data_IF_019746520934
#
_entry.id   IF_019746520934
#
_cell.length_a   1.000
_cell.length_b   1.000
_cell.length_c   1.000
_cell.angle_alpha   90.00
_cell.angle_beta   90.00
_cell.angle_gamma   90.00
#
_symmetry.space_group_name_H-M   'P 1'
#
loop_
_entity.id
_entity.type
_entity.pdbx_description
1 polymer ?
#
# COMPACT_ATOMS: atom_id res chain seq x y z
N UNK A 1 -19.03 0.16 -6.70
CA UNK A 1 -19.08 1.07 -5.66
C UNK A 1 -18.64 0.43 -4.07
N UNK A 2 -17.49 0.98 -3.47
CA UNK A 2 -17.04 0.36 -2.22
C UNK A 2 -18.46 0.55 -1.42
N UNK A 3 -18.70 0.50 -0.10
CA UNK A 3 -19.57 0.87 0.77
C UNK A 3 -19.09 1.27 1.59
N UNK A 4 -19.53 2.34 2.35
CA UNK A 4 -19.21 3.26 3.13
C UNK A 4 -18.32 3.25 4.38
N UNK A 5 -17.26 3.22 4.14
CA UNK A 5 -15.88 2.49 5.22
C UNK A 5 -15.90 2.42 6.24
N UNK A 6 -16.74 3.28 7.13
CA UNK A 6 -17.08 3.45 8.36
C UNK A 6 -15.84 3.92 9.20
N UNK A 7 -14.95 4.21 8.73
CA UNK A 7 -13.60 4.77 9.41
C UNK A 7 -13.68 6.06 10.61
N UNK A 8 -13.28 5.56 12.04
CA UNK A 8 -12.95 6.11 12.94
C UNK A 8 -11.49 5.78 13.18
N UNK A 9 -11.01 7.40 12.84
CA UNK A 9 -9.54 7.61 13.24
C UNK A 9 -9.37 7.61 14.76
N UNK A 10 -8.34 6.98 15.64
CA UNK A 10 -8.16 7.02 17.02
C UNK A 10 -7.70 8.93 17.45
N UNK A 11 -7.82 9.36 18.51
CA UNK A 11 -7.59 10.71 18.88
C UNK A 11 -6.29 11.01 18.75
N UNK A 12 -5.30 11.77 18.80
CA UNK A 12 -4.42 12.24 18.88
C UNK A 12 -4.26 13.06 20.40
N UNK A 13 -2.48 12.32 21.20
CA UNK A 13 -2.25 11.16 20.72
C UNK A 13 -2.52 9.66 21.09
N UNK A 14 -2.56 9.03 19.92
CA UNK A 14 -2.91 7.07 20.35
C UNK A 14 -1.62 6.93 21.29
N UNK A 15 -2.54 6.07 22.12
CA UNK A 15 -1.87 4.86 22.94
C UNK A 15 -0.39 4.78 22.59
N UNK A 16 0.30 4.16 23.26
CA UNK A 16 1.87 3.53 22.51
C UNK A 16 1.03 2.23 22.66
N UNK A 17 1.75 1.48 20.98
CA UNK A 17 1.57 0.49 20.72
C UNK A 17 -0.34 0.16 20.33
N UNK A 18 -0.92 1.26 20.08
CA UNK A 18 -2.20 1.01 19.52
C UNK A 18 -2.62 1.34 18.04
N UNK A 19 -3.70 0.76 17.61
CA UNK A 19 -3.74 1.18 16.35
C UNK A 19 -4.33 2.58 15.66
N UNK A 20 -3.57 3.16 15.14
CA UNK A 20 -4.10 5.06 14.38
C UNK A 20 -5.55 4.75 13.69
N UNK A 21 -6.09 3.78 13.40
CA UNK A 21 -7.28 3.58 12.70
C UNK A 21 -7.64 1.82 12.34
N UNK A 22 -9.18 1.98 12.63
CA UNK A 22 -9.64 0.67 12.63
C UNK A 22 -10.64 0.92 11.69
N UNK A 23 -10.63 0.17 10.13
CA UNK A 23 -11.41 -0.37 9.80
C UNK A 23 -12.54 -1.53 9.85
N UNK A 24 -13.81 -1.05 9.27
CA UNK A 24 -15.01 -2.52 9.57
C UNK A 24 -15.57 -2.37 8.02
N UNK A 25 -15.85 -3.36 7.32
CA UNK A 25 -16.85 -3.10 6.42
C UNK A 25 -18.18 -3.92 7.00
N UNK A 26 -19.08 -2.71 7.13
CA UNK A 26 -20.21 -3.45 7.72
C UNK A 26 -21.50 -4.29 7.00
N UNK A 27 -20.36 -4.51 5.38
CA UNK A 27 -21.01 -5.65 4.57
C UNK A 27 -20.35 -6.95 4.45
N UNK A 28 -18.91 -6.85 5.42
CA UNK A 28 -18.42 -8.01 5.16
C UNK A 28 -19.17 -9.48 6.10
N UNK A 29 -19.99 -10.26 5.76
CA UNK A 29 -20.58 -10.63 6.71
C UNK A 29 -19.99 -12.23 7.55
N UNK A 30 -18.43 -12.38 6.71
CA UNK A 30 -17.58 -13.88 6.57
C UNK A 30 -15.94 -13.07 6.54
N UNK A 31 -16.14 -12.21 6.73
CA UNK A 31 -14.38 -11.65 6.44
C UNK A 31 -13.40 -11.48 7.36
N UNK A 32 -12.33 -12.06 7.98
CA UNK A 32 -11.40 -11.27 8.93
C UNK A 32 -11.07 -10.04 8.31
N UNK A 33 -11.17 -8.89 9.55
CA UNK A 33 -10.58 -7.69 9.17
C UNK A 33 -9.63 -7.78 9.17
N UNK A 34 -8.98 -6.77 8.00
CA UNK A 34 -8.17 -5.96 7.24
C UNK A 34 -7.29 -4.64 8.51
N UNK A 35 -6.29 -5.50 9.11
CA UNK A 35 -5.72 -5.04 10.40
C UNK A 35 -4.49 -4.15 9.29
N UNK A 36 -4.70 -2.69 9.79
CA UNK A 36 -4.07 -2.03 9.13
C UNK A 36 -3.36 -1.34 10.73
N UNK A 37 -1.70 -0.64 10.13
CA UNK A 37 -0.90 -0.20 11.29
C UNK A 37 -0.14 1.12 10.56
N UNK A 38 -0.37 2.18 11.36
CA UNK A 38 0.11 3.53 11.10
C UNK A 38 1.77 3.60 11.54
N UNK A 39 2.94 3.70 11.34
CA UNK A 39 3.91 3.95 11.93
C UNK A 39 4.59 4.98 11.37
N UNK A 40 5.01 5.66 12.27
CA UNK A 40 6.30 6.70 12.50
C UNK A 40 7.61 6.43 13.00
N UNK A 41 8.63 6.83 11.90
CA UNK A 41 10.16 6.62 12.34
C UNK A 41 10.90 7.43 11.94
N UNK A 42 11.65 8.36 12.80
CA UNK A 42 12.61 9.53 12.69
C UNK A 42 12.99 9.70 13.83
N UNK A 43 14.06 10.72 13.97
CA UNK A 43 14.66 11.68 14.98
C UNK A 43 13.91 12.85 14.73
N UNK A 44 14.05 13.36 13.62
CA UNK A 44 13.33 14.82 13.42
C UNK A 44 11.82 14.95 12.39
N UNK A 45 11.62 15.86 11.71
CA UNK A 45 10.41 16.47 10.85
C UNK A 45 10.40 15.79 9.30
N UNK A 46 11.79 16.46 9.24
CA UNK A 46 12.43 16.06 8.20
C UNK A 46 12.81 14.17 7.56
N UNK A 47 13.12 13.88 9.17
CA UNK A 47 13.94 12.23 8.83
C UNK A 47 12.87 11.62 8.97
N UNK A 48 11.11 11.76 8.99
CA UNK A 48 10.20 10.70 9.28
C UNK A 48 9.88 10.22 8.00
N UNK A 49 9.74 8.79 8.30
CA UNK A 49 9.30 7.93 7.48
C UNK A 49 7.74 7.42 8.17
N UNK A 50 6.98 8.05 7.70
CA UNK A 50 5.74 7.61 7.60
C UNK A 50 5.06 6.09 7.17
N UNK A 51 4.78 4.80 7.31
CA UNK A 51 4.23 3.88 7.10
C UNK A 51 2.98 3.06 7.11
N UNK A 52 2.20 3.01 6.41
CA UNK A 52 0.91 1.95 6.74
C UNK A 52 1.12 0.58 6.25
N UNK A 53 1.15 -0.36 7.34
CA UNK A 53 2.06 -1.68 6.85
C UNK A 53 0.20 -2.93 7.47
N UNK A 54 0.68 -3.75 6.27
CA UNK A 54 -0.65 -5.21 6.73
C UNK A 54 0.30 -5.85 6.76
N UNK A 55 -0.34 -7.63 7.49
CA UNK A 55 -0.03 -8.68 6.83
C UNK A 55 -0.96 -9.69 6.75
N UNK A 56 -1.02 -10.12 6.04
CA UNK A 56 -2.13 -11.35 5.07
C UNK A 56 -1.83 -12.83 5.37
N UNK A 57 -2.64 -13.55 6.33
CA UNK A 57 -2.27 -14.68 6.48
C UNK A 57 -2.43 -15.93 5.35
N UNK A 58 -3.01 -15.31 3.98
CA UNK A 58 -2.99 -16.18 3.19
C UNK A 58 -2.37 -14.87 1.65
N UNK A 59 -1.94 -15.46 0.83
CA UNK A 59 -1.33 -14.23 0.34
C UNK A 59 -0.74 -15.91 -1.29
N UNK A 60 -0.54 -15.13 -2.20
CA UNK A 60 0.55 -15.47 -3.36
C UNK A 60 1.77 -15.28 -3.22
N UNK A 61 2.36 -16.30 -3.10
CA UNK A 61 3.90 -15.32 -3.21
C UNK A 61 4.66 -14.73 -4.36
N UNK A 62 5.05 -13.63 -3.79
CA UNK A 62 5.38 -12.62 -4.80
C UNK A 62 6.08 -11.48 -4.42
N UNK A 63 7.14 -10.62 -5.10
CA UNK A 63 7.28 -9.14 -4.87
C UNK A 63 6.55 -8.66 -5.72
N UNK A 64 6.28 -7.07 -5.22
CA UNK A 64 5.71 -6.04 -5.61
C UNK A 64 6.09 -4.73 -5.31
N UNK A 65 6.95 -3.79 -6.17
CA UNK A 65 7.06 -2.24 -5.74
C UNK A 65 6.75 -1.95 -6.88
N UNK A 66 5.77 -1.03 -6.15
CA UNK A 66 5.32 0.72 -7.47
C UNK A 66 5.49 1.67 -6.54
N UNK A 67 6.29 2.40 -8.09
CA UNK A 67 6.35 4.06 -7.47
C UNK A 67 6.33 4.70 -8.49
N UNK A 68 6.68 6.00 -8.45
CA UNK A 68 6.76 7.25 -9.35
C UNK A 68 7.91 7.26 -10.63
N UNK A 69 8.22 7.10 -11.74
CA UNK A 69 9.46 7.86 -12.69
C UNK A 69 9.87 8.56 -11.49
N UNK A 70 11.45 8.49 -12.10
CA UNK A 70 12.44 8.90 -10.86
C UNK A 70 12.69 9.00 -9.58
N UNK A 71 11.67 8.41 -9.12
CA UNK A 71 11.42 7.96 -7.76
C UNK A 71 13.29 7.49 -6.74
N UNK A 72 12.93 8.05 -5.92
CA UNK A 72 14.50 8.34 -4.92
C UNK A 72 15.18 6.73 -5.00
N UNK A 73 16.30 6.32 -4.09
CA UNK A 73 17.29 5.82 -4.03
C UNK A 73 16.67 4.52 -3.01
N UNK A 74 15.64 4.96 -2.66
CA UNK A 74 14.53 4.15 -1.28
C UNK A 74 13.63 3.42 -2.06
N UNK A 75 12.69 3.94 -2.56
CA UNK A 75 11.90 3.03 -3.87
C UNK A 75 12.77 2.02 -4.66
N UNK A 76 13.60 2.84 -5.47
CA UNK A 76 14.58 1.76 -6.86
C UNK A 76 15.44 0.51 -5.61
N UNK A 77 15.93 0.78 -4.79
CA UNK A 77 16.50 0.06 -4.20
C UNK A 77 15.23 -1.30 -3.62
N UNK A 78 14.61 -0.98 -3.06
CA UNK A 78 13.68 -2.12 -2.69
C UNK A 78 13.19 -3.09 -4.16
N UNK A 79 13.35 -2.61 -5.36
CA UNK A 79 12.98 -3.13 -6.78
C UNK A 79 14.08 -4.03 -6.97
N UNK A 80 15.28 -3.54 -6.54
CA UNK A 80 16.62 -4.02 -7.55
C UNK A 80 16.94 -3.73 -8.82
N UNK A 81 17.47 -4.28 -9.67
CA UNK A 81 17.62 -3.88 -10.89
C UNK A 81 16.45 -4.55 -11.86
N UNK A 82 15.64 -4.77 -11.64
CA UNK A 82 14.45 -5.79 -12.22
C UNK A 82 13.71 -4.82 -13.13
N UNK A 83 13.78 -5.20 -14.80
CA UNK A 83 12.59 -4.73 -15.28
C UNK A 83 11.79 -3.77 -14.81
N UNK A 84 11.20 -2.44 -15.17
CA UNK A 84 9.78 -2.68 -15.09
C UNK A 84 8.41 -3.21 -15.84
N UNK A 85 7.32 -3.58 -15.16
CA UNK A 85 6.47 -4.36 -16.00
C UNK A 85 5.49 -3.09 -16.67
N UNK A 86 5.44 -3.87 -17.65
CA UNK A 86 4.53 -3.08 -18.99
C UNK A 86 3.27 -3.72 -19.87
N UNK A 87 2.68 -3.30 -20.04
CA UNK A 87 1.71 -4.02 -20.83
C UNK A 87 0.34 -4.32 -20.04
N UNK A 88 0.26 -3.88 -18.76
CA UNK A 88 -1.08 -3.81 -17.51
C UNK A 88 -2.01 -3.04 -18.56
N UNK A 89 -3.76 -3.50 -18.56
CA UNK A 89 -4.19 -2.89 -19.48
C UNK A 89 -4.67 -1.55 -18.20
N UNK A 90 -5.11 -0.44 -18.50
CA UNK A 90 -5.17 0.86 -17.53
C UNK A 90 -3.64 1.44 -16.36
N UNK A 91 -2.69 0.97 -17.07
CA UNK A 91 -1.71 1.02 -16.37
C UNK A 91 -1.20 2.81 -16.78
N UNK A 92 -1.86 3.56 -15.50
CA UNK A 92 -1.01 4.89 -15.58
C UNK A 92 0.33 5.38 -16.00
N UNK A 93 0.65 6.34 -16.51
CA UNK A 93 1.82 6.75 -16.81
C UNK A 93 3.14 7.23 -15.78
N UNK A 94 1.98 7.36 -14.62
CA UNK A 94 2.79 7.58 -13.02
C UNK A 94 3.03 7.05 -12.58
N UNK A 95 2.74 5.30 -12.43
CA UNK A 95 2.89 4.27 -11.65
C UNK A 95 4.00 3.27 -12.95
N UNK A 96 4.62 3.21 -12.05
CA UNK A 96 6.03 2.01 -12.25
C UNK A 96 6.13 0.81 -11.25
N UNK A 97 5.57 -0.01 -12.06
CA UNK A 97 5.78 -1.41 -11.16
C UNK A 97 6.91 -2.21 -11.57
N UNK A 98 7.83 -2.71 -10.41
CA UNK A 98 8.41 -3.66 -10.42
C UNK A 98 7.81 -5.27 -9.81
N UNK A 99 8.27 -5.97 -10.67
CA UNK A 99 7.82 -7.29 -10.01
C UNK A 99 8.77 -8.56 -9.72
N UNK A 100 8.51 -9.44 -8.78
CA UNK A 100 9.01 -11.08 -8.96
C UNK A 100 8.05 -12.22 -8.40
N UNK A 101 7.60 -12.96 -9.02
CA UNK A 101 7.88 -13.33 -10.41
C UNK A 101 7.00 -12.10 -11.65
N UNK A 102 7.51 -12.26 -12.58
CA UNK A 102 6.73 -10.70 -13.40
C UNK A 102 5.56 -10.82 -13.56
N UNK A 103 5.10 -12.00 -13.25
CA UNK A 103 3.60 -12.41 -14.06
C UNK A 103 2.64 -12.09 -12.57
N UNK A 104 3.29 -11.78 -11.73
CA UNK A 104 2.99 -11.70 -10.34
C UNK A 104 1.99 -10.10 -10.52
N UNK A 105 2.55 -8.92 -11.53
CA UNK A 105 2.18 -7.75 -11.50
C UNK A 105 0.67 -8.06 -12.54
N UNK A 106 0.36 -8.91 -13.07
CA UNK A 106 -0.77 -9.47 -13.67
C UNK A 106 -2.03 -9.94 -12.78
N UNK A 107 -1.07 -10.81 -12.03
CA UNK A 107 -1.86 -11.02 -11.29
C UNK A 107 -2.37 -10.14 -9.93
N UNK A 108 -1.88 -9.40 -9.63
CA UNK A 108 -1.89 -8.33 -8.55
C UNK A 108 -2.58 -7.12 -9.05
N UNK A 109 -2.57 -6.63 -9.97
CA UNK A 109 -2.72 -4.83 -10.65
C UNK A 109 -3.64 -5.26 -11.57
N UNK A 110 -5.13 -5.42 -10.84
CA UNK A 110 -5.92 -4.85 -11.29
C UNK A 110 -6.63 -3.48 -11.28
N UNK A 111 -7.89 -3.10 -12.41
CA UNK A 111 -7.50 -1.30 -12.60
C UNK A 111 -7.76 -0.21 -11.33
N UNK A 112 -8.89 -1.09 -9.99
CA UNK A 112 -9.03 -0.71 -8.99
C UNK A 112 -7.84 -0.60 -8.23
N UNK A 113 -6.80 -1.25 -8.03
CA UNK A 113 -5.50 -1.46 -7.30
C UNK A 113 -4.90 -0.55 -8.39
N UNK A 114 -4.74 -0.57 -10.06
CA UNK A 114 -4.33 0.50 -9.97
C UNK A 114 -4.54 1.84 -10.10
N UNK A 115 -5.79 2.22 -9.84
CA UNK A 115 -6.29 3.31 -9.33
C UNK A 115 -5.54 4.24 -8.14
N UNK A 116 -5.96 3.37 -6.96
CA UNK A 116 -5.68 3.48 -5.94
C UNK A 116 -4.14 3.64 -5.99
N UNK A 117 -3.20 2.95 -5.85
CA UNK A 117 -1.87 3.17 -6.86
C UNK A 117 -1.23 4.40 -6.74
N UNK A 118 -1.91 5.26 -8.63
CA UNK A 118 -1.61 6.13 -8.80
C UNK A 118 -1.95 7.56 -7.49
N UNK A 119 -3.29 7.44 -7.21
CA UNK A 119 -3.71 8.58 -6.37
C UNK A 119 -2.70 8.58 -4.94
N UNK A 120 -1.83 7.00 -4.53
CA UNK A 120 -1.19 7.69 -3.58
C UNK A 120 -0.13 7.76 -3.78
N UNK A 121 0.71 8.07 -5.00
CA UNK A 121 1.88 7.89 -5.90
C UNK A 121 1.89 9.25 -6.38
N UNK A 122 0.95 10.26 -6.09
CA UNK A 122 0.87 11.32 -6.73
C UNK A 122 1.13 12.35 -5.21
N UNK A 123 1.05 11.84 -4.17
CA UNK A 123 1.41 12.49 -3.05
C UNK A 123 2.82 12.37 -2.99
N UNK A 124 3.45 11.77 -3.31
CA UNK A 124 4.80 11.66 -3.72
C UNK A 124 5.43 13.32 -4.65
N UNK A 125 6.32 13.79 -4.02
CA UNK A 125 7.19 15.11 -4.72
C UNK A 125 8.45 15.09 -4.72
N UNK A 126 9.13 16.84 -5.27
CA UNK A 126 10.67 16.22 -5.64
C UNK A 126 11.47 16.40 -4.03
N UNK A 127 10.97 16.52 -3.48
CA UNK A 127 11.04 16.37 -1.83
C UNK A 127 10.55 15.15 -1.14
N UNK A 128 9.96 14.50 -1.28
CA UNK A 128 8.95 13.48 -0.63
C UNK A 128 9.18 12.42 -1.93
N UNK A 129 9.22 11.23 -1.33
CA UNK A 129 9.18 9.67 -1.78
C UNK A 129 7.99 9.23 -1.08
N UNK A 130 7.24 8.25 -2.28
CA UNK A 130 6.20 7.83 -1.86
C UNK A 130 6.26 5.99 -2.85
N UNK A 131 6.33 5.29 -1.94
CA UNK A 131 5.69 3.99 -2.15
C UNK A 131 5.64 3.03 -2.01
N UNK A 132 5.18 1.78 -2.71
CA UNK A 132 4.39 0.53 -2.28
C UNK A 132 5.54 -0.64 -2.60
N UNK A 133 5.45 -1.10 -1.36
CA UNK A 133 6.09 -2.52 -1.25
C UNK A 133 5.58 -3.69 -0.82
N UNK A 134 4.96 -4.85 -1.78
CA UNK A 134 4.52 -6.26 -1.43
C UNK A 134 5.29 -6.65 -1.52
N UNK A 135 5.67 -7.58 -0.28
CA UNK A 135 6.67 -9.03 -0.43
C UNK A 135 5.87 -10.05 0.46
N UNK A 136 6.13 -11.29 -0.47
CA UNK A 136 5.32 -12.27 0.46
C UNK A 136 3.97 -11.80 1.63
N UNK A 137 4.20 -12.44 2.77
CA UNK A 137 2.65 -11.52 3.44
C UNK A 137 2.37 -10.18 3.88
N UNK A 138 3.23 -9.24 3.77
CA UNK A 138 3.54 -7.93 3.95
C UNK A 138 3.23 -7.23 2.52
N UNK A 139 2.57 -5.96 3.11
CA UNK A 139 2.04 -4.81 2.64
C UNK A 139 2.87 -4.20 3.10
N UNK A 140 3.59 -2.97 2.54
CA UNK A 140 4.01 -1.54 3.13
C UNK A 140 3.49 -0.62 2.38
N UNK A 141 2.87 0.90 2.53
CA UNK A 141 2.65 1.74 1.83
C UNK A 141 3.66 3.19 2.85
N UNK A 142 5.11 3.24 2.12
CA UNK A 142 5.48 4.18 2.66
C UNK A 142 5.69 5.83 1.83
N UNK A 143 5.60 7.02 3.30
CA UNK A 143 5.79 7.82 2.52
C UNK A 143 6.73 9.02 3.91
N UNK A 144 7.59 9.56 3.18
CA UNK A 144 8.90 10.13 3.35
C UNK A 144 8.23 11.54 4.00
N UNK A 145 8.15 11.99 5.18
CA UNK A 145 7.54 13.20 6.01
C UNK A 145 6.54 12.65 7.26
N UNK A 146 5.94 13.41 7.20
CA UNK A 146 4.78 13.67 8.14
C UNK A 146 3.41 13.88 7.21
N UNK A 147 2.90 12.72 7.30
CA UNK A 147 1.25 13.60 6.39
C UNK A 147 0.20 13.94 6.82
N UNK A 148 -0.27 14.84 6.13
CA UNK A 148 -1.55 15.55 6.59
C UNK A 148 -2.55 14.71 6.83
N UNK A 149 -3.90 15.18 7.54
CA UNK A 149 -5.36 14.15 7.51
C UNK A 149 -5.97 13.60 5.92
N UNK A 150 -5.68 14.21 5.54
CA UNK A 150 -6.44 13.87 3.54
C UNK A 150 -5.03 12.66 3.18
N UNK A 151 -4.17 13.31 3.14
CA UNK A 151 -2.95 12.16 2.88
C UNK A 151 -2.66 11.04 4.01
N UNK A 152 -3.37 10.64 5.28
CA UNK A 152 -3.53 9.40 5.84
C UNK A 152 -4.59 9.13 5.13
N UNK A 153 -5.04 9.28 4.96
CA UNK A 153 -6.94 8.88 3.93
C UNK A 153 -6.19 8.25 3.02
N UNK A 154 -5.55 8.44 2.25
CA UNK A 154 -4.77 8.31 0.37
C UNK A 154 -4.12 7.03 1.39
N UNK A 155 -3.70 7.18 2.01
CA UNK A 155 -2.28 6.00 2.32
C UNK A 155 -2.84 4.75 2.99
N UNK A 156 -4.04 5.18 4.08
CA UNK A 156 -5.05 3.99 4.35
C UNK A 156 -5.82 3.37 3.45
N UNK A 157 -6.71 4.41 2.58
CA UNK A 157 -7.20 3.68 1.71
C UNK A 157 -6.99 2.67 0.49
N UNK A 158 -5.44 3.35 0.07
CA UNK A 158 -4.16 2.45 -0.89
C UNK A 158 -3.89 0.94 0.05
N UNK A 159 -3.84 1.13 1.17
CA UNK A 159 -3.48 0.10 1.99
C UNK A 159 -4.49 -0.90 2.23
N UNK A 160 -5.68 -0.69 2.20
CA UNK A 160 -6.77 -1.63 2.90
C UNK A 160 -7.32 -1.96 1.54
N UNK A 161 -7.23 -1.05 0.32
CA UNK A 161 -7.74 -2.02 -0.63
C UNK A 161 -6.40 -3.12 -1.58
N UNK A 162 -4.84 -3.22 -1.63
CA UNK A 162 -4.12 -3.50 -1.79
C UNK A 162 -4.08 -5.10 -1.06
N UNK A 163 -4.03 -4.50 0.71
CA UNK A 163 -4.03 -6.20 1.43
C UNK A 163 -5.76 -6.72 0.89
N UNK A 164 -6.72 -5.96 0.64
CA UNK A 164 -7.72 -6.98 0.44
C UNK A 164 -7.51 -7.86 -0.82
N UNK A 165 -7.13 -7.06 -2.01
CA UNK A 165 -6.14 -7.75 -3.09
C UNK A 165 -5.47 -9.01 -2.65
N UNK A 166 -4.15 -8.62 -1.87
CA UNK A 166 -3.41 -9.91 -1.56
C UNK A 166 -4.29 -10.73 -0.95
N UNK A 167 -4.92 -10.81 0.04
CA UNK A 167 -6.02 -11.81 0.47
C UNK A 167 -7.15 -12.28 -0.60
N UNK A 168 -7.36 -11.84 -0.95
CA UNK A 168 -8.39 -12.62 -2.85
C UNK A 168 -7.50 -13.40 -3.14
N UNK A 169 -6.24 -12.93 -3.69
CA UNK A 169 -5.32 -13.73 -4.46
C UNK A 169 -4.97 -14.96 -3.76
N UNK A 170 -4.18 -15.04 -2.25
CA UNK A 170 -4.00 -15.80 -1.48
C UNK A 170 -5.23 -17.17 -1.17
N UNK A 171 -6.44 -16.70 -1.41
CA UNK A 171 -7.45 -17.50 -1.35
C UNK A 171 -7.92 -18.60 -2.51
N UNK A 172 -7.57 -17.89 -3.79
CA UNK A 172 -7.69 -18.35 -5.61
C UNK A 172 -6.34 -19.60 -5.13
N UNK A 173 -5.22 -19.10 -4.39
CA UNK A 173 -4.16 -20.15 -4.71
C UNK A 173 -3.95 -21.39 -3.63
N UNK A 174 -5.36 -21.56 -2.52
CA UNK A 174 -5.43 -22.48 -2.11
C UNK A 174 -6.13 -23.40 -2.17
N UNK A 175 -7.63 -23.14 -3.03
CA UNK A 175 -8.30 -23.68 -3.46
C UNK A 175 -7.98 -25.05 -4.75
#
# INVERSE_FOLDING_TARGET
PLPDLGLELAPVPVPEGGPVAAWSCRDAKDSDPVVLTLDYQGEKEEDYLSTVTSRSPRFRPGLLVAHRPGAGKTAAGQAADRDPVEGLEGQPSGVVLRCLPPDYAFAFCDLNTLSVLADVLELGRADREVYVHVNGPELKVAYHGLPGREDIKVLLTCAAVLAARQRHLGRQAGA
#
